data_IF_759822897416
#
_entry.id   IF_759822897416
#
_cell.length_a   1.000
_cell.length_b   1.000
_cell.length_c   1.000
_cell.angle_alpha   90.00
_cell.angle_beta   90.00
_cell.angle_gamma   90.00
#
_symmetry.space_group_name_H-M   'P 1'
#
loop_
_entity.id
_entity.type
_entity.pdbx_description
1 polymer ?
#
# COMPACT_ATOMS: atom_id res chain seq x y z
N UNK A 1 11.60 40.88 -55.73
CA UNK A 1 12.05 39.18 -55.10
C UNK A 1 12.21 38.34 -56.75
N UNK A 2 12.87 37.52 -56.85
CA UNK A 2 12.73 36.74 -57.91
C UNK A 2 12.25 35.77 -57.41
N UNK A 3 10.81 34.95 -58.37
CA UNK A 3 10.87 33.69 -58.33
C UNK A 3 11.52 32.59 -57.61
N UNK A 4 12.94 32.24 -58.08
CA UNK A 4 13.39 31.76 -56.95
C UNK A 4 13.72 31.85 -55.80
N UNK A 5 13.96 33.35 -55.41
CA UNK A 5 14.36 33.28 -54.00
C UNK A 5 12.33 32.66 -53.10
N UNK A 6 11.33 33.05 -53.48
CA UNK A 6 10.32 32.23 -53.40
C UNK A 6 10.32 30.72 -53.26
N UNK A 7 10.72 30.18 -54.05
CA UNK A 7 10.82 28.80 -54.29
C UNK A 7 11.66 28.33 -53.36
N UNK A 8 13.22 28.65 -52.90
CA UNK A 8 13.82 28.59 -51.85
C UNK A 8 13.81 28.14 -50.45
N UNK A 9 12.66 29.77 -50.14
CA UNK A 9 12.15 29.92 -48.85
C UNK A 9 10.79 28.61 -48.74
N UNK A 10 10.64 28.48 -48.90
CA UNK A 10 9.78 27.30 -49.09
C UNK A 10 10.25 26.01 -49.11
N UNK A 11 11.29 25.69 -50.02
CA UNK A 11 11.96 24.21 -49.71
C UNK A 11 12.78 24.41 -48.25
N UNK A 12 13.51 25.30 -47.93
CA UNK A 12 13.88 25.55 -46.47
C UNK A 12 12.86 25.17 -45.42
N UNK A 13 12.03 25.70 -45.16
CA UNK A 13 10.53 25.57 -44.24
C UNK A 13 10.37 24.60 -44.21
N UNK A 14 10.06 23.91 -45.38
CA UNK A 14 9.73 22.47 -45.73
C UNK A 14 11.10 21.12 -44.56
N UNK A 15 11.87 21.65 -45.11
CA UNK A 15 13.49 21.12 -44.62
C UNK A 15 13.61 20.96 -43.24
N UNK A 16 13.05 22.33 -42.55
CA UNK A 16 13.34 22.76 -41.27
C UNK A 16 11.90 22.54 -40.78
N UNK A 17 10.80 22.32 -40.72
CA UNK A 17 9.56 21.19 -41.15
C UNK A 17 9.85 20.08 -40.25
N UNK A 18 10.15 19.23 -41.33
CA UNK A 18 10.65 17.53 -41.81
C UNK A 18 11.59 17.37 -40.36
N UNK A 19 12.57 18.46 -40.37
CA UNK A 19 13.82 17.92 -39.29
C UNK A 19 13.38 18.01 -38.00
N UNK A 20 12.09 19.39 -37.67
CA UNK A 20 11.73 19.44 -36.25
C UNK A 20 11.05 18.50 -35.58
N UNK A 21 9.81 17.61 -36.89
CA UNK A 21 9.55 16.55 -36.31
C UNK A 21 10.01 15.51 -36.79
N UNK A 22 11.04 15.58 -37.26
CA UNK A 22 12.16 13.84 -37.20
C UNK A 22 12.82 14.21 -35.76
N UNK A 23 13.17 15.58 -35.27
CA UNK A 23 13.83 15.31 -34.40
C UNK A 23 12.92 15.36 -33.09
N UNK A 24 11.69 15.45 -32.88
CA UNK A 24 10.66 15.23 -31.96
C UNK A 24 10.00 13.78 -32.04
N UNK A 25 9.89 13.18 -33.43
CA UNK A 25 9.95 11.43 -33.29
C UNK A 25 11.12 10.51 -32.57
N UNK A 26 12.20 11.20 -32.88
CA UNK A 26 13.58 10.78 -32.21
C UNK A 26 13.49 10.65 -30.94
N UNK A 27 13.44 12.07 -30.07
CA UNK A 27 13.63 12.55 -29.00
C UNK A 27 12.47 11.82 -28.32
N UNK A 28 10.83 11.54 -29.00
CA UNK A 28 9.67 10.80 -28.39
C UNK A 28 10.28 9.23 -28.39
N UNK A 29 11.03 8.78 -29.55
CA UNK A 29 11.51 7.36 -29.37
C UNK A 29 12.37 7.25 -28.44
N UNK A 30 13.09 8.10 -28.57
CA UNK A 30 13.94 7.79 -27.28
C UNK A 30 13.32 8.11 -26.02
N UNK A 31 12.91 8.50 -25.51
CA UNK A 31 11.70 8.51 -23.73
C UNK A 31 11.49 7.21 -23.96
N UNK A 32 10.50 7.03 -24.79
CA UNK A 32 9.67 5.83 -24.79
C UNK A 32 11.12 4.70 -24.83
N UNK A 33 11.99 4.58 -25.31
CA UNK A 33 12.82 3.28 -25.07
C UNK A 33 13.48 3.58 -24.11
N UNK A 34 13.91 4.81 -22.89
CA UNK A 34 14.17 4.64 -21.78
C UNK A 34 13.17 4.23 -20.87
N UNK A 35 12.16 4.62 -20.94
CA UNK A 35 10.97 3.95 -20.04
C UNK A 35 10.71 2.86 -20.50
N UNK A 36 10.69 2.13 -21.46
CA UNK A 36 10.96 0.94 -21.44
C UNK A 36 12.02 -0.14 -21.23
N UNK A 37 13.26 0.54 -21.05
CA UNK A 37 14.42 -0.18 -20.32
C UNK A 37 14.69 0.05 -19.37
N UNK A 38 13.98 1.19 -18.60
CA UNK A 38 14.10 1.80 -17.24
C UNK A 38 12.57 1.50 -16.65
N UNK A 39 12.39 0.00 -15.73
CA UNK A 39 11.52 -0.30 -15.43
C UNK A 39 10.72 0.71 -14.12
N UNK A 40 9.49 1.80 -14.57
CA UNK A 40 9.82 3.37 -13.88
C UNK A 40 9.02 2.56 -12.38
N UNK A 41 8.81 0.85 -12.09
CA UNK A 41 8.30 0.54 -10.92
C UNK A 41 9.57 0.47 -10.31
N UNK A 42 10.88 0.11 -10.40
CA UNK A 42 12.22 -0.49 -10.30
C UNK A 42 13.23 1.14 -9.46
N UNK A 43 12.79 2.22 -10.86
CA UNK A 43 13.33 3.72 -10.53
C UNK A 43 13.09 4.06 -9.40
N UNK A 44 11.36 4.42 -9.11
CA UNK A 44 10.65 4.67 -7.71
C UNK A 44 11.48 3.89 -6.61
N UNK A 45 11.72 2.87 -7.03
CA UNK A 45 12.07 1.81 -5.72
C UNK A 45 13.53 2.03 -5.44
N UNK A 46 14.51 2.27 -6.63
CA UNK A 46 16.19 2.85 -6.26
C UNK A 46 15.40 4.08 -5.46
N UNK A 47 15.01 5.30 -5.99
CA UNK A 47 14.82 6.26 -5.32
C UNK A 47 14.17 6.17 -3.92
N UNK A 48 13.64 5.69 -3.59
CA UNK A 48 13.13 5.31 -1.95
C UNK A 48 13.64 4.57 -1.49
N UNK A 49 15.10 3.75 -1.83
CA UNK A 49 16.06 3.06 -1.09
C UNK A 49 17.16 3.92 -0.66
N UNK A 50 17.41 4.93 -2.11
CA UNK A 50 18.48 5.67 -1.58
C UNK A 50 18.35 6.61 -0.57
N UNK A 51 17.25 7.23 -0.11
CA UNK A 51 16.96 8.25 0.87
C UNK A 51 16.04 7.14 2.20
N UNK A 52 16.39 6.14 2.17
CA UNK A 52 16.10 4.98 3.03
C UNK A 52 17.70 4.68 4.13
N UNK A 53 18.88 4.77 3.69
CA UNK A 53 20.04 4.42 3.92
C UNK A 53 21.04 5.85 4.71
N UNK A 54 20.04 6.68 4.90
CA UNK A 54 20.86 8.13 5.61
C UNK A 54 19.91 8.99 6.10
N UNK A 55 19.75 8.82 7.62
CA UNK A 55 19.02 9.73 8.71
C UNK A 55 18.81 9.34 9.92
N UNK A 56 19.93 8.77 10.68
CA UNK A 56 19.97 8.45 12.20
C UNK A 56 21.21 9.83 12.42
N UNK A 57 20.82 10.99 12.25
CA UNK A 57 21.18 12.28 13.53
C UNK A 57 20.18 13.54 12.86
N UNK A 58 20.38 14.64 13.77
CA UNK A 58 19.23 15.09 14.32
C UNK A 58 19.18 16.19 13.28
N UNK A 59 18.33 17.54 14.23
CA UNK A 59 18.54 18.85 13.66
C UNK A 59 17.17 19.78 12.85
N UNK A 60 16.06 20.15 13.10
CA UNK A 60 15.29 21.26 12.35
C UNK A 60 15.83 21.58 11.29
N UNK A 61 14.72 21.76 10.30
CA UNK A 61 14.45 23.17 9.32
C UNK A 61 13.13 23.26 9.05
N UNK A 62 12.63 24.25 9.03
CA UNK A 62 11.53 25.32 8.49
C UNK A 62 11.85 25.57 7.25
N UNK A 63 10.41 25.03 6.06
CA UNK A 63 10.48 25.31 5.21
C UNK A 63 9.68 25.10 3.77
N UNK A 64 8.78 25.50 3.11
CA UNK A 64 7.60 25.13 2.29
C UNK A 64 8.06 24.93 0.79
N UNK A 65 8.23 23.47 1.05
CA UNK A 65 7.31 22.62 -0.15
C UNK A 65 6.91 21.11 0.37
N UNK A 66 5.75 21.41 0.60
CA UNK A 66 5.01 20.52 1.35
C UNK A 66 4.80 19.10 0.19
N UNK A 67 5.81 18.18 0.23
CA UNK A 67 5.39 16.56 -0.68
C UNK A 67 4.12 16.40 -0.30
N UNK A 68 3.40 16.14 -1.45
CA UNK A 68 2.05 15.72 -1.24
C UNK A 68 1.59 14.00 -0.61
N UNK A 69 2.67 13.42 -0.18
CA UNK A 69 2.20 12.17 0.31
C UNK A 69 3.53 12.80 1.83
N UNK A 70 2.74 13.28 3.02
CA UNK A 70 3.76 13.49 4.48
C UNK A 70 3.11 11.80 5.00
N UNK A 71 4.10 11.09 4.65
CA UNK A 71 4.17 9.35 5.38
C UNK A 71 4.57 9.93 7.07
N UNK A 72 3.33 9.96 7.81
CA UNK A 72 3.47 10.06 9.00
C UNK A 72 4.63 9.44 9.39
N UNK A 73 5.01 10.40 10.69
CA UNK A 73 6.45 9.54 11.23
C UNK A 73 5.98 8.18 12.07
N UNK A 74 6.91 7.15 11.61
CA UNK A 74 6.60 5.81 12.02
C UNK A 74 5.70 5.59 12.33
N UNK A 75 5.13 4.05 12.84
CA UNK A 75 4.37 3.62 13.56
C UNK A 75 4.30 4.53 15.32
N UNK A 76 3.16 5.17 14.82
CA UNK A 76 1.99 5.74 16.12
C UNK A 76 1.33 4.67 16.59
N UNK A 77 2.60 3.87 17.34
CA UNK A 77 1.82 2.96 18.87
C UNK A 77 0.70 3.46 19.49
N UNK A 78 -0.28 3.47 19.07
CA UNK A 78 -0.87 3.52 20.19
C UNK A 78 -1.37 2.54 21.14
N UNK A 79 -0.48 2.26 22.05
CA UNK A 79 -0.34 1.44 23.22
C UNK A 79 -1.38 1.03 24.07
N UNK A 80 -2.77 2.04 24.13
CA UNK A 80 -3.95 1.86 24.52
C UNK A 80 -4.82 1.15 23.51
N UNK A 81 -4.06 1.16 22.11
CA UNK A 81 -4.84 0.18 20.78
C UNK A 81 -4.71 -1.10 21.21
N UNK A 82 -3.33 -1.48 21.72
CA UNK A 82 -3.30 -2.51 21.53
C UNK A 82 -3.88 -3.26 22.50
N UNK A 83 -4.85 -2.89 23.30
CA UNK A 83 -5.91 -3.60 24.75
C UNK A 83 -7.01 -3.83 23.67
N UNK A 84 -6.98 -3.25 22.69
CA UNK A 84 -8.65 -3.66 21.96
C UNK A 84 -8.17 -5.19 21.48
N UNK A 85 -7.01 -6.10 21.29
CA UNK A 85 -6.63 -7.53 20.65
C UNK A 85 -6.19 -8.29 21.81
N UNK A 86 -6.61 -7.77 23.31
CA UNK A 86 -5.88 -8.53 24.98
C UNK A 86 -6.47 -9.96 24.94
N UNK A 87 -8.08 -9.99 24.59
CA UNK A 87 -9.09 -11.25 24.73
C UNK A 87 -8.85 -12.33 23.62
N UNK A 88 -7.67 -11.51 22.12
CA UNK A 88 -7.58 -12.96 20.89
C UNK A 88 -6.30 -13.47 21.52
N UNK A 89 -6.92 -15.05 21.28
CA UNK A 89 -6.37 -15.97 21.45
C UNK A 89 -4.77 -15.85 20.07
N UNK A 90 -3.86 -16.61 20.56
CA UNK A 90 -3.20 -16.34 19.21
C UNK A 90 -2.42 -17.94 19.19
N UNK A 91 -3.23 -18.96 19.70
CA UNK A 91 -2.68 -20.24 19.21
C UNK A 91 -2.67 -20.30 17.70
N UNK A 92 -3.53 -19.96 17.35
CA UNK A 92 -3.35 -20.16 15.53
C UNK A 92 -3.52 -18.90 15.10
N UNK A 93 -2.76 -17.97 15.42
CA UNK A 93 -2.54 -16.34 14.81
C UNK A 93 -1.14 -16.25 14.32
N UNK A 94 -0.84 -15.69 13.51
CA UNK A 94 0.45 -15.21 13.44
C UNK A 94 0.76 -14.24 13.71
N UNK A 95 -0.74 -13.10 13.19
CA UNK A 95 -0.56 -11.50 13.71
C UNK A 95 -1.97 -11.07 13.64
N UNK A 96 -1.95 -10.12 14.26
CA UNK A 96 -3.11 -9.76 14.56
C UNK A 96 -2.74 -7.69 14.51
N UNK A 97 -2.84 -7.16 12.97
CA UNK A 97 -2.84 -5.94 12.77
C UNK A 97 -3.67 -5.20 12.95
N UNK A 98 -3.57 -3.85 13.61
CA UNK A 98 -4.56 -2.79 13.68
C UNK A 98 -4.20 -1.79 12.37
N UNK A 99 -4.99 -1.36 11.56
CA UNK A 99 -4.88 -0.21 10.44
C UNK A 99 -5.79 0.92 10.28
N UNK A 100 -5.99 2.22 10.52
CA UNK A 100 -6.12 3.30 10.83
C UNK A 100 -6.16 4.00 9.50
N UNK A 101 -7.42 4.22 8.66
CA UNK A 101 -7.43 4.62 7.30
C UNK A 101 -7.14 6.46 7.78
N UNK A 102 -6.56 7.02 7.05
CA UNK A 102 -6.23 8.18 6.91
C UNK A 102 -6.59 9.08 6.09
N UNK A 103 -7.66 10.32 6.47
CA UNK A 103 -8.32 11.18 5.49
C UNK A 103 -7.54 11.73 4.70
N UNK A 104 -7.69 12.09 3.59
CA UNK A 104 -6.94 12.89 2.31
C UNK A 104 -7.79 14.34 2.70
N UNK A 105 -7.22 15.66 2.28
CA UNK A 105 -8.04 16.91 2.24
C UNK A 105 -9.48 16.68 1.72
N UNK A 106 -9.93 15.94 1.46
CA UNK A 106 -11.31 15.52 0.80
C UNK A 106 -11.71 14.59 2.19
N UNK A 107 -13.63 15.04 2.90
CA UNK A 107 -13.79 13.68 3.85
C UNK A 107 -14.39 12.80 3.77
N UNK A 108 -14.45 12.83 2.26
CA UNK A 108 -15.16 11.52 1.88
C UNK A 108 -13.78 10.65 1.17
N UNK A 109 -13.03 11.04 1.15
CA UNK A 109 -11.76 9.91 0.98
C UNK A 109 -10.80 9.53 1.48
N UNK A 110 -9.85 8.91 1.97
CA UNK A 110 -8.47 8.04 2.23
C UNK A 110 -7.02 8.22 1.20
N UNK A 111 -6.09 8.69 2.26
CA UNK A 111 -5.27 9.14 1.76
C UNK A 111 -4.27 7.74 1.50
N UNK A 112 -4.64 7.18 3.00
CA UNK A 112 -3.78 6.08 3.07
C UNK A 112 -4.43 5.37 4.26
N UNK A 113 -3.71 3.92 4.75
CA UNK A 113 -3.49 3.47 6.24
C UNK A 113 -2.42 3.43 6.61
N UNK A 114 -2.46 3.79 8.14
CA UNK A 114 -1.52 3.92 8.74
C UNK A 114 -1.56 2.57 9.91
N UNK A 115 -0.40 1.86 10.28
CA UNK A 115 -0.83 0.66 11.20
C UNK A 115 -0.24 1.39 12.95
N UNK A 116 -1.18 1.55 13.57
CA UNK A 116 -1.68 1.55 14.82
C UNK A 116 -1.50 0.90 15.98
N UNK A 117 -1.86 -0.62 15.50
CA UNK A 117 -1.13 -1.74 16.82
C UNK A 117 -0.35 -2.46 15.91
N UNK A 118 0.16 -3.65 16.09
CA UNK A 118 0.28 -5.18 15.98
C UNK A 118 0.21 -6.07 17.23
N UNK A 119 0.15 -7.19 17.69
CA UNK A 119 -0.19 -8.48 18.26
C UNK A 119 0.45 -9.52 17.73
N UNK A 120 1.46 -9.74 17.61
CA UNK A 120 2.08 -11.04 16.85
C UNK A 120 2.54 -12.62 17.87
N UNK A 121 2.96 -13.27 17.30
CA UNK A 121 3.14 -14.62 17.66
C UNK A 121 4.81 -14.66 17.86
N UNK A 122 5.74 -14.22 17.16
CA UNK A 122 7.02 -14.10 17.32
C UNK A 122 7.46 -12.60 17.66
N UNK A 123 8.79 -12.70 17.75
CA UNK A 123 9.18 -11.19 17.82
C UNK A 123 8.63 -10.15 17.26
N UNK A 124 8.23 -8.91 17.83
CA UNK A 124 7.13 -8.16 17.60
C UNK A 124 7.70 -7.13 16.33
N UNK A 125 9.16 -6.69 16.77
CA UNK A 125 9.61 -5.76 15.56
C UNK A 125 10.11 -6.58 14.42
N UNK A 126 10.69 -8.07 14.51
CA UNK A 126 10.93 -8.38 13.07
C UNK A 126 9.77 -8.60 12.39
N UNK A 127 8.50 -8.88 12.96
CA UNK A 127 7.29 -9.05 12.13
C UNK A 127 6.40 -7.88 11.59
N UNK A 128 6.40 -7.20 12.50
CA UNK A 128 6.22 -5.43 12.15
C UNK A 128 7.12 -5.16 10.77
N UNK A 129 8.31 -4.59 10.84
CA UNK A 129 8.90 -4.71 9.95
C UNK A 129 9.47 -5.54 8.76
N UNK A 130 8.91 -6.71 8.40
CA UNK A 130 8.88 -7.89 7.70
C UNK A 130 7.15 -7.93 7.27
N UNK A 131 5.93 -7.62 7.85
CA UNK A 131 4.39 -7.77 7.56
C UNK A 131 3.80 -6.27 7.46
N UNK A 132 3.95 -5.52 8.30
CA UNK A 132 3.23 -4.32 8.98
C UNK A 132 3.97 -3.27 8.58
N UNK A 133 3.54 -3.02 7.31
CA UNK A 133 3.88 -1.87 6.62
C UNK A 133 3.50 -0.66 7.46
N UNK A 134 3.68 0.05 8.13
CA UNK A 134 4.08 1.20 8.95
C UNK A 134 2.80 2.35 8.38
N UNK A 135 2.94 2.40 7.03
CA UNK A 135 2.29 3.30 6.10
C UNK A 135 1.71 2.52 4.42
N UNK A 136 0.73 2.88 4.26
CA UNK A 136 0.19 1.99 2.93
C UNK A 136 -0.81 2.98 2.79
N UNK A 137 -0.59 3.49 0.94
CA UNK A 137 -1.48 4.06 0.61
C UNK A 137 -2.82 3.30 0.21
N UNK A 138 -3.94 4.31 -0.07
CA UNK A 138 -5.43 3.86 -0.46
C UNK A 138 -5.39 3.24 -1.27
N UNK A 139 -4.88 2.99 -2.46
CA UNK A 139 -4.60 2.68 -3.79
C UNK A 139 -3.91 0.95 -3.75
N UNK A 140 -2.94 0.54 -2.58
CA UNK A 140 -2.32 -0.53 -2.68
C UNK A 140 -3.62 -1.86 -2.30
N UNK A 141 -3.57 -2.88 -2.98
CA UNK A 141 -4.39 -3.58 -2.78
C UNK A 141 -6.24 -3.06 -2.94
N UNK A 142 -6.36 -2.35 -4.15
CA UNK A 142 -7.61 -1.55 -4.39
C UNK A 142 -8.64 -2.54 -3.85
N UNK A 143 -8.94 -3.86 -4.59
CA UNK A 143 -9.97 -4.61 -4.71
C UNK A 143 -10.10 -5.19 -3.13
N UNK A 144 -9.37 -5.08 -2.01
CA UNK A 144 -9.39 -5.74 -1.08
C UNK A 144 -9.63 -4.47 0.11
N UNK A 145 -9.58 -3.33 -0.03
CA UNK A 145 -9.80 -2.08 0.08
C UNK A 145 -11.00 -1.54 0.39
N UNK A 146 -11.92 -1.54 -0.88
CA UNK A 146 -12.98 -1.64 -1.14
C UNK A 146 -14.03 -2.39 -0.86
N UNK A 147 -13.72 -3.53 -0.35
CA UNK A 147 -14.07 -4.82 0.51
C UNK A 147 -14.34 -4.28 1.82
N UNK A 148 -13.30 -3.99 2.25
CA UNK A 148 -12.93 -3.85 3.81
C UNK A 148 -14.29 -2.06 3.85
N UNK A 149 -13.85 -1.22 3.21
CA UNK A 149 -14.81 -0.39 3.43
C UNK A 149 -16.47 -0.05 2.91
N UNK A 150 -16.58 -1.50 2.16
CA UNK A 150 -18.04 -1.89 2.11
C UNK A 150 -18.48 -2.49 3.96
N UNK A 151 -17.65 -2.37 4.54
CA UNK A 151 -17.66 -3.03 6.04
C UNK A 151 -18.32 -3.84 6.59
N UNK A 152 -18.31 -5.12 5.99
CA UNK A 152 -18.10 -6.54 6.28
C UNK A 152 -17.10 -7.65 6.24
N UNK A 153 -16.72 -8.10 7.12
CA UNK A 153 -15.57 -8.56 7.52
C UNK A 153 -15.50 -9.90 6.17
N UNK A 154 -14.36 -9.97 5.64
CA UNK A 154 -14.05 -10.54 4.39
C UNK A 154 -12.52 -11.62 5.00
N UNK A 155 -12.26 -13.03 4.46
CA UNK A 155 -11.22 -13.88 4.32
C UNK A 155 -10.79 -14.43 3.17
N UNK A 156 -9.82 -14.31 3.19
CA UNK A 156 -9.02 -14.97 1.54
C UNK A 156 -8.35 -15.78 1.99
N UNK A 157 -7.74 -16.75 1.47
CA UNK A 157 -7.00 -18.31 1.37
C UNK A 157 -5.99 -18.46 0.61
N UNK A 158 -5.08 -18.86 1.32
CA UNK A 158 -4.06 -19.15 0.10
C UNK A 158 -4.62 -20.46 -0.47
N UNK A 159 -3.62 -20.31 -2.31
CA UNK A 159 -4.17 -20.92 -3.34
C UNK A 159 -2.90 -21.14 -3.75
N UNK A 160 -2.21 -22.84 -3.82
CA UNK A 160 -0.81 -23.13 -3.58
C UNK A 160 -1.06 -23.08 -5.47
N UNK A 161 -1.77 -23.37 -6.18
CA UNK A 161 -1.68 -23.36 -7.80
C UNK A 161 -2.08 -22.06 -8.35
N UNK A 162 -2.29 -20.74 -7.42
CA UNK A 162 -2.01 -19.79 -8.04
C UNK A 162 -0.83 -18.83 -7.31
N UNK A 163 -0.12 -19.46 -6.34
CA UNK A 163 0.59 -19.05 -5.53
C UNK A 163 0.05 -17.59 -4.80
N UNK A 164 -0.54 -17.45 -4.39
CA UNK A 164 -1.30 -16.24 -4.03
C UNK A 164 -2.60 -16.43 -2.86
N UNK A 165 -2.94 -15.56 -1.94
CA UNK A 165 -4.24 -15.47 -1.46
C UNK A 165 -5.24 -15.05 -2.09
N UNK A 166 -6.35 -15.33 -2.22
CA UNK A 166 -7.75 -15.22 -3.28
C UNK A 166 -8.83 -15.35 -2.27
N UNK A 167 -9.54 -14.17 -2.60
CA UNK A 167 -11.41 -14.35 -1.52
C UNK A 167 -12.00 -15.47 -2.32
N UNK A 168 -13.57 -15.88 -1.95
CA UNK A 168 -14.07 -17.36 -2.42
C UNK A 168 -14.78 -16.55 -3.65
N UNK A 169 -14.63 -15.48 -4.19
CA UNK A 169 -15.00 -15.25 -5.56
C UNK A 169 -13.96 -15.21 -6.78
N UNK A 170 -12.78 -15.55 -6.16
CA UNK A 170 -11.49 -15.53 -6.86
C UNK A 170 -10.84 -14.34 -7.11
N UNK A 171 -11.49 -13.51 -6.73
CA UNK A 171 -10.31 -12.29 -6.55
C UNK A 171 -9.55 -12.10 -5.88
N UNK A 172 -8.18 -12.03 -6.64
CA UNK A 172 -6.94 -11.39 -5.54
C UNK A 172 -6.56 -10.62 -4.54
N UNK A 173 -6.10 -11.47 -3.07
CA UNK A 173 -6.05 -10.36 -2.01
C UNK A 173 -4.77 -9.63 -2.43
N UNK A 174 -4.85 -8.59 -3.38
CA UNK A 174 -3.56 -7.72 -3.56
C UNK A 174 -3.37 -7.02 -2.36
N UNK A 175 -3.43 -7.30 -1.13
CA UNK A 175 -2.85 -6.24 -0.19
C UNK A 175 -0.92 -6.42 -0.35
N UNK A 176 -0.57 -5.58 -0.28
CA UNK A 176 0.96 -5.82 -0.66
C UNK A 176 1.58 -6.25 0.69
N UNK A 177 1.59 -7.20 1.08
CA UNK A 177 2.32 -8.48 2.28
C UNK A 177 3.59 -8.15 1.37
N UNK A 178 4.59 -7.17 2.14
CA UNK A 178 5.97 -7.06 1.84
C UNK A 178 6.63 -8.79 1.16
N UNK A 179 6.28 -9.61 1.61
CA UNK A 179 6.67 -11.12 0.99
C UNK A 179 5.77 -12.27 1.09
N UNK A 180 4.65 -12.17 0.10
CA UNK A 180 3.41 -13.40 0.03
C UNK A 180 4.25 -14.85 0.49
N UNK A 181 5.33 -15.12 -0.16
CA UNK A 181 6.26 -16.55 0.36
C UNK A 181 6.64 -16.76 1.93
N UNK A 182 7.17 -15.20 2.00
CA UNK A 182 7.40 -15.52 3.51
C UNK A 182 6.30 -15.64 4.34
N UNK A 183 4.90 -15.25 4.66
CA UNK A 183 3.48 -15.28 4.95
C UNK A 183 3.06 -16.75 4.58
N UNK A 184 3.34 -17.15 3.26
CA UNK A 184 2.81 -18.59 2.86
C UNK A 184 3.82 -19.68 3.26
N UNK A 185 4.88 -19.54 3.11
CA UNK A 185 5.67 -20.69 3.51
C UNK A 185 6.73 -20.33 4.74
N UNK A 186 7.12 -19.03 4.96
CA UNK A 186 7.67 -19.00 6.61
C UNK A 186 7.01 -19.24 7.52
N UNK A 187 5.92 -18.55 7.67
CA UNK A 187 4.66 -18.24 9.06
C UNK A 187 3.71 -19.19 8.85
N UNK A 188 3.64 -20.29 7.77
CA UNK A 188 2.49 -21.16 7.43
C UNK A 188 1.32 -20.51 7.29
N UNK A 189 0.88 -19.01 6.99
CA UNK A 189 -0.23 -18.25 7.19
C UNK A 189 -0.86 -19.24 5.72
N UNK A 190 -2.71 -19.27 5.92
CA UNK A 190 -3.14 -20.40 5.06
C UNK A 190 -4.49 -19.26 5.24
N UNK A 191 -4.56 -18.09 5.90
CA UNK A 191 -6.13 -17.79 5.81
C UNK A 191 -5.77 -16.15 6.36
N UNK A 192 -6.04 -14.96 5.41
CA UNK A 192 -5.89 -13.86 6.29
C UNK A 192 -7.44 -12.94 6.33
N UNK A 193 -7.70 -12.84 7.18
CA UNK A 193 -9.33 -12.37 7.98
C UNK A 193 -9.04 -10.85 7.95
N UNK A 194 -10.25 -9.53 7.44
CA UNK A 194 -10.15 -8.69 7.71
C UNK A 194 -11.63 -8.23 8.33
N UNK A 195 -11.40 -7.65 9.34
CA UNK A 195 -12.33 -6.96 9.99
C UNK A 195 -12.96 -5.23 10.04
N UNK A 196 -13.33 -4.56 9.34
CA UNK A 196 -13.51 -3.49 9.43
C UNK A 196 -14.03 -2.86 10.67
N UNK A 197 -13.52 -1.41 11.03
CA UNK A 197 -13.45 -1.31 12.47
C UNK A 197 -13.92 0.13 11.97
N UNK A 198 -15.50 0.55 12.62
CA UNK A 198 -16.70 1.62 12.76
C UNK A 198 -16.41 2.39 13.60
N UNK A 199 -16.46 3.86 13.31
CA UNK A 199 -16.63 4.62 14.08
C UNK A 199 -17.70 5.92 13.90
N UNK A 200 -18.66 6.09 14.55
CA UNK A 200 -19.65 7.31 14.00
C UNK A 200 -20.56 6.76 13.01
N UNK A 201 -20.77 5.21 12.77
CA UNK A 201 -21.25 4.88 11.46
C UNK A 201 -20.44 4.72 10.13
N UNK A 202 -19.32 4.96 10.05
CA UNK A 202 -18.46 5.11 8.91
C UNK A 202 -17.23 3.89 9.41
N UNK A 203 -16.48 3.03 8.42
CA UNK A 203 -15.32 2.48 8.10
C UNK A 203 -14.26 3.62 8.71
N UNK A 204 -13.21 3.17 9.55
CA UNK A 204 -12.82 4.37 10.21
C UNK A 204 -11.12 3.91 9.85
N UNK A 205 -11.15 2.60 9.90
CA UNK A 205 -10.13 1.34 10.04
C UNK A 205 -10.31 -0.33 9.65
N UNK A 206 -9.38 -0.96 10.04
CA UNK A 206 -9.57 -2.69 9.97
C UNK A 206 -8.43 -3.14 10.94
N UNK A 207 -8.66 -4.34 11.13
CA UNK A 207 -7.93 -5.77 11.60
C UNK A 207 -7.58 -6.13 10.27
N UNK A 208 -6.27 -6.52 10.44
CA UNK A 208 -5.76 -7.70 9.52
C UNK A 208 -5.42 -8.68 10.29
N UNK A 209 -5.50 -10.08 10.34
CA UNK A 209 -5.37 -11.23 11.05
C UNK A 209 -4.90 -12.34 10.09
N UNK A 210 -3.69 -12.76 10.65
CA UNK A 210 -2.99 -13.87 9.23
C UNK A 210 -2.94 -14.79 10.30
N UNK A 211 -3.69 -16.39 9.89
CA UNK A 211 -3.95 -17.41 10.29
C UNK A 211 -3.55 -18.49 10.15
N UNK A 212 -3.20 -19.72 10.10
CA UNK A 212 -2.54 -20.70 10.02
C UNK A 212 -3.79 -21.73 9.25
N UNK A 213 -4.25 -21.40 9.86
CA UNK A 213 -5.68 -22.48 9.43
C UNK A 213 -7.16 -21.67 9.42
N UNK A 214 -8.32 -22.14 9.37
CA UNK A 214 -9.43 -22.00 9.77
C UNK A 214 -9.48 -21.39 11.36
N UNK A 215 -10.14 -20.09 11.32
CA UNK A 215 -10.61 -19.85 12.58
C UNK A 215 -11.92 -20.58 13.01
N UNK A 216 -12.07 -20.97 14.80
CA UNK A 216 -13.29 -21.45 15.37
C UNK A 216 -14.12 -20.40 15.18
N UNK A 217 -15.40 -20.40 15.62
CA UNK A 217 -16.65 -19.33 15.72
C UNK A 217 -15.92 -18.27 16.85
N UNK A 218 -15.56 -18.93 17.83
CA UNK A 218 -15.18 -18.44 19.13
C UNK A 218 -14.19 -17.43 18.92
N UNK A 219 -13.15 -17.50 17.98
CA UNK A 219 -11.83 -16.54 18.16
C UNK A 219 -12.55 -15.95 17.09
N UNK A 220 -13.02 -15.84 16.36
CA UNK A 220 -14.17 -14.94 15.08
C UNK A 220 -14.40 -13.88 15.63
N UNK A 221 -15.54 -14.44 16.90
CA UNK A 221 -16.75 -13.48 17.90
C UNK A 221 -15.39 -12.70 18.75
N UNK A 222 -14.40 -12.99 19.15
CA UNK A 222 -13.33 -12.42 19.99
C UNK A 222 -12.72 -11.77 19.01
N UNK A 223 -12.16 -11.57 17.62
CA UNK A 223 -12.25 -10.63 16.71
C UNK A 223 -12.69 -9.72 16.13
N UNK A 224 -13.76 -9.52 16.27
CA UNK A 224 -14.89 -8.42 15.80
C UNK A 224 -15.11 -7.75 17.11
N UNK A 225 -15.04 -8.10 18.45
CA UNK A 225 -14.68 -7.59 19.52
C UNK A 225 -14.11 -6.72 19.22
N UNK A 226 -12.62 -7.10 19.71
CA UNK A 226 -11.38 -6.60 18.93
C UNK A 226 -11.61 -5.29 18.24
N UNK A 227 -12.31 -5.67 16.70
CA UNK A 227 -12.39 -4.36 15.54
C UNK A 227 -13.26 -3.49 16.02
N UNK A 228 -14.40 -3.78 16.83
CA UNK A 228 -15.27 -3.21 17.73
C UNK A 228 -14.44 -1.76 18.88
N UNK A 229 -14.15 -2.36 19.74
CA UNK A 229 -12.93 -1.77 20.70
C UNK A 229 -11.87 -0.88 19.68
N UNK A 230 -11.40 -1.34 19.15
CA UNK A 230 -10.44 -0.70 18.55
C UNK A 230 -11.23 1.04 17.41
N UNK A 231 -12.40 0.13 17.38
CA UNK A 231 -13.23 1.90 17.08
C UNK A 231 -13.23 2.88 18.02
N UNK A 232 -13.13 2.81 19.16
CA UNK A 232 -12.97 3.44 20.58
C UNK A 232 -11.61 4.59 20.24
N UNK A 233 -10.81 3.97 19.60
CA UNK A 233 -9.10 4.32 19.60
C UNK A 233 -8.60 5.23 18.07
N UNK A 234 -9.48 5.32 17.20
CA UNK A 234 -9.49 5.22 16.02
C UNK A 234 -9.37 6.79 15.80
#
# INVERSE_FOLDING_TARGET
MSEQDKYQIIADFLRQVGFRRGVLLFLAGGVALVLWKTDPVALVDRFSRAGAETATEGARKEGPAAPYLQSPRGFVENKEAESAADGVAMADLQAVLGYKFVPSSNPYEYQGRLLVFAKTKQDEQRMVSEIGLSWLPILSGKSTVERILAGRPGVSAWQPGKQGFYFADGTADETPSLNTDLLAHGYGVRRVYRYPVKKGGRVAGYLAVYAEKELDAATRAQLETAAARLGAYL
#
